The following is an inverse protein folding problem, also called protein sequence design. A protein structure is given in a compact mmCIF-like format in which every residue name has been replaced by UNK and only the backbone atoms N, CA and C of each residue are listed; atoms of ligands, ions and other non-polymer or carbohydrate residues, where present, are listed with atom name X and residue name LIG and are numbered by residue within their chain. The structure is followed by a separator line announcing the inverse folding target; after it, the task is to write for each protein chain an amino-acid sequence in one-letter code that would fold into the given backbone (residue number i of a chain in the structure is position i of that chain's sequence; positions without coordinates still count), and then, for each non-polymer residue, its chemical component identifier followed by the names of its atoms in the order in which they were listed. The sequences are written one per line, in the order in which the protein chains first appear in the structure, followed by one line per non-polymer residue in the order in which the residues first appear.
data_IF_379905901020
#
_entry.id   IF_379905901020
#
_cell.length_a   1.000
_cell.length_b   1.000
_cell.length_c   1.000
_cell.angle_alpha   90.00
_cell.angle_beta   90.00
_cell.angle_gamma   90.00
#
_symmetry.space_group_name_H-M   'P 1'
#
loop_
_entity.id
_entity.type
_entity.pdbx_description
1 polymer ?
#
# COMPACT_ATOMS: atom_id res chain seq x y z
N UNK A 1 14.45 -14.95 -8.52
CA UNK A 1 13.94 -13.88 -9.49
C UNK A 1 15.22 -12.82 -10.24
N UNK A 2 16.24 -13.47 -10.31
CA UNK A 2 16.87 -12.27 -11.56
C UNK A 2 17.36 -12.70 -12.32
N UNK A 3 17.16 -13.95 -12.70
CA UNK A 3 17.63 -14.56 -14.15
C UNK A 3 16.58 -14.65 -15.46
N UNK A 4 15.44 -14.55 -14.82
CA UNK A 4 14.41 -14.34 -15.75
C UNK A 4 14.19 -12.65 -16.38
N UNK A 5 14.48 -11.66 -15.77
CA UNK A 5 14.66 -10.46 -15.82
C UNK A 5 15.75 -10.01 -17.10
N UNK A 6 17.25 -10.88 -17.22
CA UNK A 6 17.50 -10.55 -18.29
C UNK A 6 17.81 -11.56 -19.96
N UNK A 7 16.31 -12.47 -19.92
CA UNK A 7 15.84 -12.67 -21.17
C UNK A 7 15.94 -11.74 -22.27
N UNK A 8 14.97 -11.07 -21.67
CA UNK A 8 14.56 -9.84 -22.72
C UNK A 8 15.21 -8.67 -23.22
N UNK A 9 14.93 -8.81 -24.48
CA UNK A 9 16.22 -7.93 -24.85
C UNK A 9 16.02 -6.69 -24.50
N UNK A 10 14.92 -5.97 -24.53
CA UNK A 10 14.09 -4.26 -24.26
C UNK A 10 14.49 -4.60 -22.77
N UNK A 11 14.23 -5.66 -22.00
CA UNK A 11 14.63 -4.98 -20.05
C UNK A 11 16.69 -4.77 -20.05
N UNK A 12 16.92 -5.65 -21.14
CA UNK A 12 18.81 -5.44 -20.77
C UNK A 12 18.79 -4.15 -21.69
N UNK A 13 18.66 -3.94 -22.55
CA UNK A 13 18.68 -2.09 -23.04
C UNK A 13 18.56 -1.10 -22.11
N UNK A 14 17.39 -1.36 -21.05
CA UNK A 14 17.19 -0.68 -20.06
C UNK A 14 17.96 -0.72 -18.51
N UNK A 15 18.24 -1.86 -18.02
CA UNK A 15 18.52 -1.99 -16.97
C UNK A 15 20.05 -2.77 -16.77
N UNK A 16 20.54 -2.89 -17.89
CA UNK A 16 22.08 -3.20 -17.99
C UNK A 16 23.13 -2.46 -18.71
N UNK A 17 24.49 -2.46 -18.50
CA UNK A 17 25.43 -1.89 -19.37
C UNK A 17 25.88 -3.07 -20.65
N UNK A 18 26.61 -2.11 -21.81
CA UNK A 18 27.11 -2.93 -22.59
C UNK A 18 27.89 -4.08 -22.17
N UNK A 19 28.51 -4.28 -21.58
CA UNK A 19 29.59 -5.52 -20.79
C UNK A 19 28.57 -6.30 -20.10
N UNK A 20 26.98 -6.13 -19.95
CA UNK A 20 26.19 -7.31 -19.84
C UNK A 20 25.53 -6.96 -18.36
N UNK A 21 26.40 -6.33 -17.65
CA UNK A 21 26.18 -6.15 -15.91
C UNK A 21 25.22 -5.01 -15.61
N UNK A 22 24.46 -5.71 -14.28
CA UNK A 22 23.51 -4.84 -14.00
C UNK A 22 23.59 -3.41 -13.81
N UNK A 23 22.89 -2.16 -14.01
CA UNK A 23 22.93 -0.97 -13.56
C UNK A 23 22.39 -0.72 -12.12
N UNK A 24 23.88 -0.31 -11.39
CA UNK A 24 23.67 0.16 -9.76
C UNK A 24 22.81 0.94 -9.28
N UNK A 25 22.61 0.97 -8.47
CA UNK A 25 21.63 2.14 -7.49
C UNK A 25 22.17 3.63 -7.54
N UNK A 26 21.76 4.39 -8.07
CA UNK A 26 21.97 5.86 -8.40
C UNK A 26 22.04 6.05 -9.52
N UNK A 27 22.39 4.92 -10.30
CA UNK A 27 22.65 5.54 -11.81
C UNK A 27 21.51 5.73 -13.06
N UNK A 28 21.77 6.73 -13.86
CA UNK A 28 20.59 7.01 -14.55
C UNK A 28 20.09 6.00 -15.01
N UNK A 29 19.15 6.08 -15.19
CA UNK A 29 18.30 5.24 -16.59
C UNK A 29 17.52 6.44 -17.40
N UNK A 30 17.88 5.25 -19.01
CA UNK A 30 17.33 6.30 -20.07
C UNK A 30 16.44 5.61 -20.89
N UNK A 31 15.21 6.13 -20.65
CA UNK A 31 13.64 5.18 -21.54
C UNK A 31 13.48 6.21 -22.32
N UNK A 32 14.20 6.41 -23.45
CA UNK A 32 14.19 7.21 -24.94
C UNK A 32 12.12 6.96 -25.43
N UNK A 33 12.40 5.80 -25.63
CA UNK A 33 11.06 5.27 -26.16
C UNK A 33 10.14 5.42 -25.02
N UNK A 34 9.84 5.10 -23.73
CA UNK A 34 8.67 5.41 -23.07
C UNK A 34 8.87 7.08 -23.09
N UNK A 35 9.46 7.72 -23.04
CA UNK A 35 9.44 9.24 -23.23
C UNK A 35 8.43 9.45 -24.73
N UNK A 36 9.13 8.95 -25.85
CA UNK A 36 8.42 8.72 -27.13
C UNK A 36 6.80 8.49 -26.81
N UNK A 37 6.74 7.40 -26.21
CA UNK A 37 5.07 7.35 -25.79
C UNK A 37 4.42 8.58 -25.07
N UNK A 38 4.86 8.98 -23.70
CA UNK A 38 4.28 9.57 -23.14
C UNK A 38 4.50 10.91 -23.67
N UNK A 39 5.01 11.57 -24.37
CA UNK A 39 5.12 12.61 -25.56
C UNK A 39 3.66 12.51 -26.34
N UNK A 40 3.61 11.60 -27.14
CA UNK A 40 2.74 10.75 -28.27
C UNK A 40 1.52 11.12 -27.24
N UNK A 41 1.24 10.32 -25.95
CA UNK A 41 -0.33 10.51 -25.10
C UNK A 41 -0.42 12.14 -25.06
N UNK A 42 0.63 12.50 -24.75
CA UNK A 42 0.35 14.29 -24.11
C UNK A 42 -0.10 14.53 -25.89
N UNK A 43 0.17 14.35 -26.69
CA UNK A 43 -0.18 15.36 -28.57
C UNK A 43 -1.38 14.70 -28.64
N UNK A 44 -1.80 13.72 -28.59
CA UNK A 44 -2.93 12.43 -29.19
C UNK A 44 -4.42 12.62 -28.14
N UNK A 45 -3.98 12.71 -26.57
CA UNK A 45 -4.80 12.12 -25.56
C UNK A 45 -4.56 11.12 -25.07
N UNK A 46 -5.42 10.52 -24.50
CA UNK A 46 -5.27 9.20 -23.38
C UNK A 46 -6.15 7.90 -24.59
N UNK A 47 -6.81 8.36 -25.66
CA UNK A 47 -7.26 7.53 -26.48
C UNK A 47 -6.52 6.91 -27.58
N UNK A 48 -5.44 7.43 -27.64
CA UNK A 48 -4.28 6.89 -28.33
C UNK A 48 -3.66 5.70 -27.88
N UNK A 49 -4.19 5.59 -26.20
CA UNK A 49 -3.82 4.19 -25.20
C UNK A 49 -4.45 3.23 -25.61
N UNK A 50 -5.60 3.36 -25.70
CA UNK A 50 -6.14 2.44 -25.44
C UNK A 50 -7.00 2.15 -26.82
N UNK A 51 -6.65 2.76 -28.50
CA UNK A 51 -7.20 2.92 -29.41
C UNK A 51 -6.22 2.93 -30.94
N UNK A 52 -5.26 3.54 -30.34
CA UNK A 52 -4.31 4.41 -31.56
C UNK A 52 -3.09 3.38 -31.54
N UNK A 53 -2.38 3.80 -31.93
CA UNK A 53 -0.70 3.36 -32.36
C UNK A 53 -0.01 2.48 -31.18
N UNK A 54 -0.23 3.17 -29.70
CA UNK A 54 0.28 2.39 -28.60
C UNK A 54 -0.23 1.46 -28.46
N UNK A 55 -1.86 1.09 -28.35
CA UNK A 55 -2.86 -0.01 -28.36
C UNK A 55 -1.96 -1.05 -29.17
N UNK A 56 -1.85 -0.85 -30.64
CA UNK A 56 -1.87 -1.75 -31.17
C UNK A 56 -0.36 -2.22 -30.80
N UNK A 57 0.74 -1.77 -30.49
CA UNK A 57 1.66 -1.78 -29.88
C UNK A 57 1.54 -3.35 -28.50
N UNK A 58 0.86 -2.65 -27.89
CA UNK A 58 0.87 -3.14 -25.94
C UNK A 58 0.31 -4.74 -26.73
N UNK A 59 -1.23 -4.93 -27.92
CA UNK A 59 -1.65 -5.88 -27.73
C UNK A 59 -0.45 -6.96 -28.91
N UNK A 60 0.24 -6.03 -29.76
CA UNK A 60 1.39 -7.04 -30.06
C UNK A 60 2.59 -7.24 -29.35
N UNK A 61 2.93 -6.68 -28.39
CA UNK A 61 3.74 -7.17 -27.31
C UNK A 61 3.32 -8.43 -26.26
N UNK A 62 1.84 -7.71 -25.95
CA UNK A 62 1.14 -9.23 -25.05
C UNK A 62 1.01 -10.21 -25.78
N UNK A 63 0.61 -10.33 -26.89
CA UNK A 63 0.64 -11.76 -28.02
C UNK A 63 2.25 -12.12 -28.17
N UNK A 64 3.43 -11.59 -28.03
CA UNK A 64 4.64 -12.11 -28.04
C UNK A 64 5.26 -12.93 -26.58
N UNK A 65 4.71 -12.29 -25.86
CA UNK A 65 4.95 -12.03 -24.49
C UNK A 65 3.73 -13.71 -23.65
N UNK A 66 3.15 -14.05 -24.75
CA UNK A 66 2.20 -15.52 -24.46
C UNK A 66 0.82 -15.17 -24.01
N UNK A 67 0.83 -13.51 -23.93
CA UNK A 67 -0.33 -13.32 -23.11
C UNK A 67 -1.83 -12.80 -23.85
N UNK A 68 -2.78 -12.48 -23.10
CA UNK A 68 -4.33 -12.59 -23.92
C UNK A 68 -4.74 -11.11 -24.18
N UNK A 69 -4.08 -10.11 -23.63
CA UNK A 69 -4.51 -8.75 -24.23
C UNK A 69 -5.00 -8.57 -25.42
N UNK A 70 -5.94 -7.79 -25.82
CA UNK A 70 -6.27 -7.61 -27.32
C UNK A 70 -6.43 -5.93 -27.23
N UNK A 71 -6.74 -5.47 -28.60
CA UNK A 71 -6.69 -4.10 -28.90
C UNK A 71 -8.52 -4.18 -28.45
N UNK A 72 -9.37 -4.93 -28.93
CA UNK A 72 -10.65 -4.94 -28.28
C UNK A 72 -11.07 -5.18 -27.08
N UNK A 73 -10.44 -5.31 -25.67
CA UNK A 73 -10.28 -5.22 -24.51
C UNK A 73 -9.80 -3.98 -24.12
N UNK A 74 -8.81 -3.67 -24.95
CA UNK A 74 -8.47 -2.11 -24.86
C UNK A 74 -9.68 -0.94 -25.06
N UNK A 75 -9.69 -1.31 -26.16
CA UNK A 75 -11.26 -0.10 -26.49
C UNK A 75 -12.57 -0.20 -25.99
N UNK A 76 -12.65 -1.62 -25.18
CA UNK A 76 -13.53 -1.78 -24.38
C UNK A 76 -13.50 -1.35 -23.10
N UNK A 77 -12.56 -1.15 -22.75
CA UNK A 77 -12.33 -1.02 -21.52
C UNK A 77 -12.80 0.60 -21.03
N UNK A 78 -13.37 0.48 -19.81
CA UNK A 78 -14.03 1.44 -19.11
C UNK A 78 -13.73 1.44 -17.57
N UNK A 79 -12.94 3.04 -17.29
CA UNK A 79 -13.51 3.11 -15.72
C UNK A 79 -14.19 3.22 -14.90
N UNK A 80 -13.87 2.45 -13.65
CA UNK A 80 -15.73 2.14 -12.94
C UNK A 80 -15.22 2.83 -11.45
N UNK A 81 -16.75 3.86 -11.50
CA UNK A 81 -17.12 4.40 -10.18
C UNK A 81 -17.00 3.55 -9.42
N UNK A 82 -17.03 3.17 -8.01
CA UNK A 82 -17.31 3.05 -6.94
C UNK A 82 -17.27 3.54 -5.57
N UNK A 83 -18.63 3.05 -5.24
CA UNK A 83 -18.05 3.93 -3.92
C UNK A 83 -17.12 3.27 -2.90
N UNK A 84 -16.61 4.77 -2.03
CA UNK A 84 -15.80 4.18 -1.31
C UNK A 84 -16.45 3.58 0.17
N UNK A 85 -15.44 2.50 0.84
CA UNK A 85 -15.59 2.14 2.23
C UNK A 85 -15.48 3.07 3.00
N UNK A 86 -15.92 3.38 3.94
CA UNK A 86 -15.90 4.65 4.74
C UNK A 86 -16.01 3.93 6.21
N UNK A 87 -15.86 5.11 6.90
CA UNK A 87 -15.86 4.72 9.11
C UNK A 87 -15.79 5.93 9.37
N UNK A 88 -16.11 6.27 10.61
CA UNK A 88 -16.00 7.51 11.18
C UNK A 88 -14.76 7.45 12.74
N UNK A 89 -14.11 8.36 12.00
CA UNK A 89 -12.86 8.64 13.23
C UNK A 89 -12.76 9.73 13.85
N UNK A 90 -13.33 10.08 15.02
CA UNK A 90 -13.09 11.67 15.96
C UNK A 90 -13.80 11.88 14.85
N UNK A 91 -14.24 13.12 14.38
CA UNK A 91 -14.18 14.35 13.46
C UNK A 91 -14.53 14.09 11.85
N UNK A 92 -13.74 13.00 12.04
CA UNK A 92 -13.35 12.71 10.32
C UNK A 92 -13.91 11.46 9.78
N UNK A 93 -14.32 11.18 8.67
CA UNK A 93 -14.16 10.09 8.35
C UNK A 93 -13.40 9.48 7.33
N UNK A 94 -12.78 8.19 7.59
CA UNK A 94 -12.07 7.47 6.97
C UNK A 94 -12.91 6.96 5.51
N UNK A 95 -12.17 7.38 4.54
CA UNK A 95 -12.09 6.90 3.00
C UNK A 95 -11.07 5.50 2.15
N UNK A 96 -11.53 4.44 2.36
CA UNK A 96 -10.43 3.96 1.12
C UNK A 96 -11.54 3.03 0.41
N UNK A 97 -10.73 2.36 -0.68
CA UNK A 97 -10.78 1.79 -1.89
C UNK A 97 -11.79 0.62 -1.49
N UNK A 98 -13.18 0.19 -2.11
CA UNK A 98 -13.93 -0.89 -1.70
C UNK A 98 -13.17 -2.14 -1.62
N UNK A 99 -13.66 -3.70 -2.04
CA UNK A 99 -13.23 -4.93 -1.99
C UNK A 99 -13.48 -4.82 -3.38
N UNK A 100 -12.42 -6.07 -3.94
CA UNK A 100 -10.99 -6.68 -3.10
C UNK A 100 -9.93 -5.68 -2.72
N UNK A 101 -10.07 -4.83 -2.89
CA UNK A 101 -8.93 -3.63 -2.43
C UNK A 101 -8.66 -3.66 -0.85
N UNK A 102 -8.44 -4.83 -0.01
CA UNK A 102 -8.56 -5.24 1.31
C UNK A 102 -7.30 -4.34 1.76
N UNK A 103 -6.30 -3.41 1.64
CA UNK A 103 -5.64 -3.29 1.88
C UNK A 103 -5.66 -1.52 3.06
N UNK A 104 -6.50 -0.88 2.61
CA UNK A 104 -7.34 0.34 3.34
C UNK A 104 -7.93 -0.20 4.26
N UNK A 105 -8.96 -1.14 4.33
CA UNK A 105 -9.64 -1.60 5.10
C UNK A 105 -9.16 -2.44 6.23
N UNK A 106 -7.74 -3.28 5.83
CA UNK A 106 -6.98 -3.86 6.76
C UNK A 106 -6.27 -2.59 7.72
N UNK A 107 -5.57 -2.02 7.32
CA UNK A 107 -5.01 -0.83 7.88
C UNK A 107 -6.20 -0.27 8.53
N UNK A 108 -7.35 0.23 8.41
CA UNK A 108 -8.42 0.70 9.30
C UNK A 108 -8.72 0.32 9.70
N UNK A 109 -8.72 -1.03 9.96
CA UNK A 109 -8.82 -2.07 11.48
C UNK A 109 -7.51 -2.03 12.33
N UNK A 110 -6.40 -2.38 11.97
CA UNK A 110 -5.67 -2.03 12.64
C UNK A 110 -5.47 -0.78 13.31
N UNK A 111 -6.04 0.43 12.52
CA UNK A 111 -6.00 1.81 13.47
C UNK A 111 -6.84 1.70 14.07
N UNK A 112 -8.20 1.24 14.06
CA UNK A 112 -9.29 1.32 14.58
C UNK A 112 -9.03 0.49 15.76
N UNK A 113 -8.57 -0.67 16.12
CA UNK A 113 -8.41 -1.15 17.35
C UNK A 113 -7.30 -0.84 18.37
N UNK A 114 -6.46 0.25 18.11
CA UNK A 114 -5.70 1.14 18.61
C UNK A 114 -6.28 2.36 19.15
N UNK A 115 -6.96 3.21 18.35
CA UNK A 115 -7.33 4.37 18.35
C UNK A 115 -8.85 3.99 19.40
N UNK A 116 -9.31 3.18 19.74
CA UNK A 116 -10.75 2.67 20.26
C UNK A 116 -10.50 2.97 21.83
N UNK A 117 -11.18 3.83 22.36
CA UNK A 117 -11.10 3.78 23.68
C UNK A 117 -9.40 3.86 24.22
N UNK A 118 -8.88 4.55 23.56
CA UNK A 118 -7.24 5.31 23.63
C UNK A 118 -6.78 3.83 23.92
N UNK A 119 -6.88 2.76 23.30
CA UNK A 119 -6.67 1.81 24.02
C UNK A 119 -4.77 2.02 23.64
N UNK A 120 -4.41 2.00 23.06
CA UNK A 120 -3.01 2.13 22.38
C UNK A 120 -2.08 3.41 23.09
N UNK A 121 -2.76 4.42 23.71
CA UNK A 121 -2.72 5.29 24.43
C UNK A 121 -2.19 5.14 26.02
N UNK A 122 -3.42 4.59 26.52
CA UNK A 122 -3.46 3.99 27.93
C UNK A 122 -2.93 2.57 28.16
N UNK A 123 -2.31 1.92 26.96
CA UNK A 123 -1.05 1.22 27.25
C UNK A 123 0.05 1.30 27.58
N UNK A 124 0.37 0.43 28.81
CA UNK A 124 2.14 0.95 28.93
C UNK A 124 2.97 0.26 27.84
N UNK A 125 3.69 1.19 28.32
CA UNK A 125 5.09 1.42 26.65
C UNK A 125 5.45 -0.38 26.95
N UNK A 126 5.81 -0.80 27.57
CA UNK A 126 6.39 -2.00 27.42
C UNK A 126 5.16 -3.36 27.09
N UNK A 127 4.33 -2.89 26.81
CA UNK A 127 2.93 -3.44 25.92
C UNK A 127 2.61 -3.34 24.51
N UNK A 128 2.88 -1.84 24.07
CA UNK A 128 2.59 -1.12 23.13
C UNK A 128 2.76 -2.24 22.03
N UNK A 129 4.17 -2.85 21.95
CA UNK A 129 4.48 -3.71 20.71
C UNK A 129 3.34 -4.62 20.54
N UNK A 130 3.19 -5.24 21.45
CA UNK A 130 3.11 -6.64 21.91
C UNK A 130 1.21 -6.41 21.54
N UNK A 131 0.78 -5.05 21.60
CA UNK A 131 -1.08 -5.20 21.33
C UNK A 131 -1.24 -4.44 20.27
N UNK A 132 0.14 -4.09 18.97
CA UNK A 132 0.14 -3.64 17.57
C UNK A 132 0.59 -4.99 17.03
N UNK A 133 0.94 -6.38 17.95
CA UNK A 133 1.40 -7.42 17.01
C UNK A 133 -0.10 -7.98 17.24
N UNK A 134 -0.86 -8.18 18.07
CA UNK A 134 -1.77 -8.72 18.85
C UNK A 134 -3.26 -8.15 17.63
N UNK A 135 -3.43 -6.63 17.59
CA UNK A 135 -4.85 -6.03 16.57
C UNK A 135 -4.03 -6.41 15.10
N UNK A 136 -3.14 -6.29 14.67
CA UNK A 136 -2.75 -6.52 12.98
C UNK A 136 -2.80 -8.19 12.59
N UNK A 137 -2.82 -9.36 14.11
CA UNK A 137 -3.11 -10.43 13.98
C UNK A 137 -4.16 -10.71 13.28
N UNK A 138 -5.31 -9.99 14.55
CA UNK A 138 -7.06 -9.72 14.49
C UNK A 138 -7.52 -9.28 12.86
N UNK A 139 -6.98 -8.14 12.70
CA UNK A 139 -7.12 -8.06 11.33
C UNK A 139 -6.94 -8.48 9.99
N UNK A 140 -5.68 -9.12 9.81
CA UNK A 140 -5.46 -9.90 9.01
C UNK A 140 -6.17 -11.19 8.61
N UNK A 141 -6.96 -11.38 9.90
CA UNK A 141 -7.57 -12.84 10.48
C UNK A 141 -8.88 -12.25 9.68
N UNK A 142 -9.38 -11.10 9.93
CA UNK A 142 -10.68 -10.35 9.60
C UNK A 142 -10.41 -10.12 7.88
N UNK A 143 -9.72 -9.73 7.20
CA UNK A 143 -9.12 -9.33 5.91
C UNK A 143 -9.33 -10.80 4.91
N UNK A 144 -9.91 -11.83 5.35
CA UNK A 144 -10.40 -12.74 4.23
C UNK A 144 -12.04 -12.35 3.86
N UNK A 145 -12.66 -11.85 5.30
CA UNK A 145 -14.01 -11.61 4.60
C UNK A 145 -14.01 -10.58 3.80
N UNK A 146 -12.96 -9.49 3.29
CA UNK A 146 -12.98 -8.68 2.44
C UNK A 146 -12.34 -9.15 0.99
N UNK A 147 -11.69 -10.24 0.66
CA UNK A 147 -10.48 -10.49 -0.33
C UNK A 147 -12.06 -11.92 -0.80
N UNK A 148 -12.36 -12.75 -0.29
CA UNK A 148 -13.09 -14.03 -0.76
C UNK A 148 -13.94 -13.44 -1.45
N UNK A 149 -14.81 -11.71 -1.41
CA UNK A 149 -15.77 -11.06 -2.05
C UNK A 149 -17.64 -11.78 -2.08
N UNK A 150 -17.73 -12.02 -0.95
CA UNK A 150 -19.23 -12.11 -1.08
C UNK A 150 -19.97 -11.17 -0.13
N UNK A 151 -19.19 -10.58 0.26
CA UNK A 151 -19.97 -9.54 0.75
C UNK A 151 -19.24 -8.36 1.00
N UNK A 152 -19.68 -7.56 -0.36
CA UNK A 152 -18.91 -5.84 -0.02
C UNK A 152 -19.20 -4.69 0.91
N UNK A 153 -19.14 -5.52 2.50
CA UNK A 153 -19.64 -5.36 3.67
C UNK A 153 -18.69 -4.46 4.05
N UNK A 154 -18.96 -3.00 4.65
CA UNK A 154 -18.26 -1.80 5.21
C UNK A 154 -17.69 -2.82 6.32
N UNK A 155 -16.77 -2.12 7.08
CA UNK A 155 -15.96 -2.35 8.33
C UNK A 155 -16.70 -2.98 9.65
N UNK A 156 -17.33 -3.92 9.78
CA UNK A 156 -17.92 -4.32 10.59
C UNK A 156 -17.32 -4.42 12.24
N UNK A 157 -17.32 -2.70 12.64
CA UNK A 157 -16.64 -2.43 13.78
C UNK A 157 -17.29 -3.56 15.15
N UNK A 158 -18.46 -3.89 14.80
CA UNK A 158 -18.99 -4.48 16.55
C UNK A 158 -18.07 -6.16 15.98
N UNK A 159 -17.79 -6.77 14.97
CA UNK A 159 -17.06 -7.75 15.09
C UNK A 159 -15.82 -7.49 15.12
N UNK A 160 -15.01 -6.44 14.98
CA UNK A 160 -13.98 -6.33 15.22
C UNK A 160 -13.71 -6.28 16.85
N UNK A 161 -14.60 -5.10 17.37
CA UNK A 161 -14.53 -5.15 18.93
C UNK A 161 -14.58 -6.95 19.51
N UNK A 162 -15.56 -7.23 19.13
CA UNK A 162 -15.60 -8.82 19.29
C UNK A 162 -14.18 -9.46 19.45
N UNK A 163 -13.41 -9.59 18.37
CA UNK A 163 -12.05 -10.26 17.91
C UNK A 163 -11.33 -9.79 19.47
N UNK A 164 -11.30 -8.92 19.42
CA UNK A 164 -10.74 -8.32 21.05
C UNK A 164 -10.79 -8.89 22.35
N UNK A 165 -12.01 -10.03 22.61
CA UNK A 165 -12.16 -10.61 23.75
C UNK A 165 -11.36 -11.88 24.25
N UNK A 166 -10.55 -12.14 23.01
CA UNK A 166 -9.62 -13.06 23.51
C UNK A 166 -8.16 -12.59 23.43
N UNK A 167 -7.92 -11.21 23.69
CA UNK A 167 -6.59 -10.72 23.46
C UNK A 167 -6.44 -10.68 25.10
N UNK A 168 -5.35 -10.98 25.71
CA UNK A 168 -4.00 -11.15 26.62
C UNK A 168 -3.22 -10.05 26.42
N UNK A 169 -2.97 -9.04 27.69
CA UNK A 169 -1.99 -8.17 27.60
C UNK A 169 -0.45 -8.87 28.38
N UNK A 170 -0.78 -10.36 28.74
CA UNK A 170 0.77 -11.15 28.91
C UNK A 170 1.44 -12.22 28.27
N UNK A 171 0.19 -12.26 27.20
CA UNK A 171 0.73 -13.58 26.60
C UNK A 171 0.18 -13.16 24.99
N UNK A 172 0.86 -13.77 23.74
CA UNK A 172 0.89 -14.11 22.76
C UNK A 172 -0.83 -14.85 22.52
N UNK A 173 -1.61 -14.53 21.82
CA UNK A 173 -2.81 -15.18 21.03
C UNK A 173 -2.62 -16.21 19.60
N UNK A 174 -2.66 -17.47 19.57
CA UNK A 174 -2.26 -18.53 19.07
C UNK A 174 -3.22 -18.24 17.75
N UNK A 175 -2.47 -17.92 16.69
CA UNK A 175 -4.14 -17.91 15.69
C UNK A 175 -5.24 -18.77 15.05
N UNK A 176 -4.82 -19.67 15.42
CA UNK A 176 -6.11 -21.06 15.80
C UNK A 176 -7.20 -20.53 16.43
N UNK A 177 -7.11 -19.63 17.24
CA UNK A 177 -8.05 -19.20 18.37
C UNK A 177 -8.58 -17.95 17.85
N UNK A 178 -8.23 -17.30 16.83
CA UNK A 178 -9.10 -16.32 15.72
C UNK A 178 -10.18 -16.83 15.02
N UNK A 179 -11.22 -16.32 14.67
CA UNK A 179 -12.51 -16.50 14.13
C UNK A 179 -12.60 -15.59 12.78
N UNK A 180 -12.55 -15.91 11.63
CA UNK A 180 -11.46 -16.96 10.93
C UNK A 180 -10.46 -16.95 11.58
N UNK A 181 -9.89 -17.68 11.50
CA UNK A 181 -8.18 -18.00 11.51
C UNK A 181 -7.85 -17.26 10.33
N UNK A 182 -6.70 -16.75 10.40
CA UNK A 182 -5.86 -16.10 9.51
C UNK A 182 -5.26 -17.17 8.74
N UNK A 183 -5.26 -16.80 6.98
CA UNK A 183 -4.43 -17.62 6.02
C UNK A 183 -3.60 -17.14 5.78
N UNK A 184 -2.05 -17.90 5.06
CA UNK A 184 -0.87 -17.57 4.38
C UNK A 184 -1.19 -16.87 3.13
N UNK A 185 -0.91 -15.64 2.90
CA UNK A 185 -1.19 -15.20 1.38
C UNK A 185 0.44 -15.15 1.32
N UNK A 186 0.33 -15.68 -0.29
CA UNK A 186 1.63 -14.97 -0.94
C UNK A 186 1.61 -13.64 -1.39
N UNK A 187 1.71 -12.27 -1.24
CA UNK A 187 1.65 -11.06 -1.62
C UNK A 187 2.65 -10.38 -2.11
N UNK A 188 2.78 -10.09 -3.41
CA UNK A 188 4.22 -9.53 -4.27
C UNK A 188 4.12 -8.30 -4.14
N UNK A 189 5.17 -7.59 -3.40
CA UNK A 189 5.70 -6.13 -3.38
C UNK A 189 5.82 -4.85 -4.13
N UNK A 190 4.99 -5.36 -5.52
CA UNK A 190 4.98 -4.68 -6.39
C UNK A 190 3.86 -3.89 -6.98
N UNK A 191 4.01 -2.88 -5.99
CA UNK A 191 2.94 -1.59 -5.99
C UNK A 191 3.63 -0.40 -5.38
N UNK A 192 2.96 0.88 -5.93
CA UNK A 192 3.04 2.15 -5.37
C UNK A 192 2.33 2.89 -5.52
N UNK A 193 2.30 3.76 -4.63
CA UNK A 193 1.10 4.79 -4.03
C UNK A 193 1.67 6.14 -4.80
N UNK A 194 0.97 7.28 -4.79
CA UNK A 194 0.84 8.46 -4.65
C UNK A 194 -0.08 9.11 -4.81
N UNK A 195 0.36 10.59 -4.12
CA UNK A 195 -0.90 11.46 -3.82
C UNK A 195 -0.91 12.54 -4.50
N UNK A 196 -1.95 13.01 -4.83
CA UNK A 196 -1.83 14.96 -5.30
C UNK A 196 -3.49 15.07 -4.79
N UNK A 197 -2.86 16.62 -4.12
CA UNK A 197 -4.21 17.40 -3.97
C UNK A 197 -3.82 19.38 -4.96
N UNK A 198 -5.03 19.77 -5.08
CA UNK A 198 -5.07 21.01 -5.59
C UNK A 198 -5.11 22.21 -4.06
N UNK A 199 -5.28 23.32 -4.23
CA UNK A 199 -5.44 24.36 -3.53
C UNK A 199 -7.00 24.43 -3.10
N UNK A 200 -7.85 23.92 -3.94
CA UNK A 200 -9.43 23.95 -2.99
C UNK A 200 -9.54 22.10 -2.21
N UNK A 201 -8.28 21.65 -1.94
CA UNK A 201 -8.46 20.36 -1.41
C UNK A 201 -8.79 19.45 -2.49
N UNK A 202 -9.01 19.45 -3.50
CA UNK A 202 -9.42 18.36 -4.56
C UNK A 202 -8.43 17.11 -4.43
N UNK A 203 -8.11 15.80 -3.50
CA UNK A 203 -7.30 15.06 -3.63
C UNK A 203 -7.80 13.76 -4.11
N UNK A 204 -6.60 13.12 -4.44
CA UNK A 204 -6.75 11.69 -5.17
C UNK A 204 -5.15 11.36 -4.69
N UNK A 205 -5.66 10.17 -3.90
CA UNK A 205 -4.74 8.99 -3.32
C UNK A 205 -4.79 7.85 -4.15
N UNK A 206 -3.90 7.73 -4.74
CA UNK A 206 -3.74 6.25 -5.83
C UNK A 206 -2.71 5.48 -5.41
N UNK A 207 -3.05 3.87 -5.96
CA UNK A 207 -2.82 3.14 -5.51
C UNK A 207 -2.37 1.75 -6.76
N UNK A 208 -1.08 1.69 -7.47
CA UNK A 208 -1.36 1.17 -8.35
C UNK A 208 -0.06 -0.44 -8.42
N UNK A 209 -0.33 -1.28 -9.02
CA UNK A 209 0.38 -2.68 -8.97
C UNK A 209 0.44 -3.49 -10.22
N UNK A 210 2.22 -3.74 -10.93
CA UNK A 210 2.19 -4.59 -11.55
C UNK A 210 1.73 -5.99 -11.58
N UNK A 211 1.48 -6.61 -10.42
CA UNK A 211 1.14 -7.56 -9.64
C UNK A 211 2.19 -8.74 -9.43
N UNK A 212 3.16 -8.36 -9.87
CA UNK A 212 4.69 -9.18 -9.63
C UNK A 212 6.16 -7.63 -9.42
N UNK A 213 7.02 -8.27 -9.43
CA UNK A 213 8.10 -7.20 -9.23
C UNK A 213 8.42 -7.35 -11.09
N UNK A 214 8.31 -6.14 -11.31
CA UNK A 214 9.21 -6.33 -13.29
C UNK A 214 8.17 -6.57 -13.65
N UNK A 215 6.64 -6.79 -13.14
CA UNK A 215 5.23 -7.53 -14.06
C UNK A 215 5.72 -8.48 -14.91
N UNK A 216 5.49 -8.80 -15.62
CA UNK A 216 5.95 -10.22 -16.76
C UNK A 216 7.51 -10.41 -16.99
N UNK A 217 8.45 -9.09 -16.45
CA UNK A 217 9.77 -9.00 -17.07
C UNK A 217 9.89 -8.80 -18.28
N UNK A 218 8.77 -8.34 -19.37
CA UNK A 218 8.59 -8.23 -20.66
C UNK A 218 8.47 -6.87 -21.12
N UNK A 219 9.09 -6.12 -21.77
CA UNK A 219 9.39 -5.00 -22.34
C UNK A 219 8.41 -5.23 -23.85
N UNK A 220 7.17 -4.45 -24.00
CA UNK A 220 6.82 -3.94 -25.46
C UNK A 220 7.63 -3.32 -26.31
N UNK A 221 8.29 -3.80 -27.29
CA UNK A 221 9.42 -3.14 -28.21
C UNK A 221 8.72 -1.69 -28.97
N UNK A 222 9.72 -1.43 -28.65
CA UNK A 222 9.50 0.10 -29.19
C UNK A 222 8.74 0.93 -28.35
N UNK A 223 8.37 0.88 -27.30
CA UNK A 223 7.66 1.38 -26.35
C UNK A 223 8.08 1.81 -24.85
N UNK A 224 9.12 0.91 -24.69
CA UNK A 224 10.11 1.07 -23.10
C UNK A 224 8.71 0.81 -21.93
N UNK A 225 7.48 0.03 -22.78
CA UNK A 225 6.27 -0.09 -21.53
C UNK A 225 6.48 -1.49 -21.33
N UNK A 226 6.73 -1.43 -19.78
CA UNK A 226 6.98 -2.85 -19.26
C UNK A 226 5.47 -3.73 -18.81
N UNK A 227 5.47 -4.76 -18.63
CA UNK A 227 3.74 -5.56 -19.01
C UNK A 227 3.79 -6.09 -17.73
N UNK A 228 2.95 -5.96 -17.37
CA UNK A 228 1.92 -6.55 -15.55
C UNK A 228 2.01 -7.29 -15.97
N UNK A 229 2.67 -8.36 -14.90
CA UNK A 229 1.49 -9.81 -14.64
C UNK A 229 0.13 -9.97 -14.61
N UNK A 230 -0.08 -11.04 -15.22
CA UNK A 230 -1.98 -11.40 -14.79
C UNK A 230 -1.88 -11.57 -12.93
N UNK A 231 -2.80 -10.73 -12.95
CA UNK A 231 -3.38 -11.08 -11.53
C UNK A 231 -4.09 -12.47 -10.83
N UNK A 232 -4.07 -13.41 -12.14
CA UNK A 232 -5.05 -14.59 -12.20
C UNK A 232 -3.53 -15.78 -11.46
N UNK A 233 -2.29 -15.42 -11.98
CA UNK A 233 -1.19 -16.35 -11.92
C UNK A 233 -0.18 -16.34 -10.40
N UNK A 234 -0.42 -14.77 -9.88
CA UNK A 234 0.51 -14.74 -8.85
C UNK A 234 -0.53 -14.05 -7.37
N UNK A 235 -1.80 -14.89 -7.31
CA UNK A 235 -2.32 -14.39 -6.23
C UNK A 235 -3.35 -12.85 -6.34
N UNK A 236 -4.13 -12.33 -5.27
CA UNK A 236 -4.81 -10.80 -5.85
C UNK A 236 -4.08 -10.19 -5.39
N UNK A 237 -3.14 -9.50 -6.13
CA UNK A 237 -1.77 -8.60 -5.70
C UNK A 237 -2.61 -7.23 -5.48
N UNK A 238 -3.86 -7.18 -6.09
CA UNK A 238 -4.75 -5.84 -5.80
C UNK A 238 -5.26 -5.60 -4.39
N UNK A 239 -5.45 -6.76 -3.55
CA UNK A 239 -5.54 -6.67 -2.32
C UNK A 239 -5.26 -6.29 -1.12
N UNK A 240 -3.95 -5.92 -1.81
CA UNK A 240 -2.85 -5.08 -0.74
C UNK A 240 -3.00 -3.71 -1.33
N UNK A 241 -3.97 -3.17 -2.13
CA UNK A 241 -3.20 -1.58 -1.97
C UNK A 241 -4.30 -1.08 -1.26
N UNK A 242 -3.63 0.25 -1.04
CA UNK A 242 -4.21 0.59 0.02
C UNK A 242 -4.28 2.36 0.10
N UNK A 243 -4.82 2.95 -0.99
CA UNK A 243 -5.15 4.33 -1.00
C UNK A 243 -6.12 4.86 -0.21
N UNK A 244 -5.85 5.80 1.10
CA UNK A 244 -6.80 6.07 1.91
C UNK A 244 -6.96 8.03 1.68
N UNK A 245 -8.28 8.52 2.01
CA UNK A 245 -8.39 9.84 2.46
C UNK A 245 -9.06 10.00 3.78
N UNK A 246 -8.72 10.79 4.90
CA UNK A 246 -9.64 11.17 5.93
C UNK A 246 -10.42 12.51 6.06
N UNK A 247 -11.41 12.83 5.69
CA UNK A 247 -12.04 14.09 5.57
C UNK A 247 -12.80 14.89 6.79
N UNK A 248 -12.80 16.02 7.61
CA UNK A 248 -13.42 16.59 8.77
C UNK A 248 -15.11 16.47 7.92
N UNK A 249 -15.86 15.30 8.46
CA UNK A 249 -17.14 15.33 8.68
C UNK A 249 -17.86 16.58 8.60
N UNK A 250 -17.72 17.21 8.51
CA UNK A 250 -18.58 18.82 9.48
C UNK A 250 -17.81 20.01 8.86
N UNK A 251 -16.59 19.93 7.84
CA UNK A 251 -16.11 21.16 7.17
C UNK A 251 -15.71 20.13 5.57
N UNK A 252 -16.21 19.34 5.44
CA UNK A 252 -15.61 18.78 4.63
C UNK A 252 -14.26 18.75 3.29
N UNK A 253 -12.97 19.43 4.60
CA UNK A 253 -11.93 19.38 4.41
C UNK A 253 -11.24 18.15 4.53
N UNK A 254 -10.03 18.52 3.75
CA UNK A 254 -8.69 17.10 3.74
C UNK A 254 -8.59 17.34 5.10
N UNK A 255 -8.15 16.37 5.90
CA UNK A 255 -7.38 16.26 6.90
C UNK A 255 -6.02 15.84 7.12
N UNK A 256 -6.09 14.37 6.21
CA UNK A 256 -4.84 13.21 5.82
C UNK A 256 -5.15 12.62 4.39
N UNK A 257 -4.20 12.19 3.86
CA UNK A 257 -3.80 11.37 3.20
C UNK A 257 -2.86 10.35 2.63
N UNK A 258 -3.23 9.16 2.59
CA UNK A 258 -2.00 8.20 2.43
C UNK A 258 -2.34 6.81 1.29
N UNK A 259 -1.45 6.41 0.89
CA UNK A 259 -0.99 4.92 0.28
C UNK A 259 0.41 4.62 0.35
N UNK A 260 0.34 2.88 0.70
CA UNK A 260 1.00 2.35 1.50
C UNK A 260 1.58 1.54 -0.28
N UNK A 261 3.11 0.83 0.18
CA UNK A 261 3.10 -0.02 -1.35
C UNK A 261 4.14 -0.85 0.29
N UNK A 262 4.28 -2.70 -0.71
CA UNK A 262 4.86 -3.50 0.20
C UNK A 262 4.12 -4.58 0.32
N UNK A 263 3.30 -5.09 -0.67
CA UNK A 263 2.56 -6.37 -0.32
C UNK A 263 1.57 -6.23 0.76
N UNK A 264 1.76 -7.86 1.29
CA UNK A 264 1.44 -7.96 2.95
C UNK A 264 1.43 -6.69 3.51
N UNK A 265 2.70 -6.57 4.20
CA UNK A 265 3.18 -5.15 4.88
C UNK A 265 2.66 -3.82 4.92
N UNK A 266 1.85 -3.99 3.69
CA UNK A 266 1.69 -2.37 3.23
C UNK A 266 0.40 -1.98 4.28
N UNK A 267 -0.61 -2.68 4.80
CA UNK A 267 -1.68 -2.39 5.32
C UNK A 267 -1.18 -2.11 6.72
N UNK A 268 -0.20 -2.73 7.17
CA UNK A 268 0.64 -2.35 8.98
C UNK A 268 1.37 -1.35 9.10
N UNK A 269 2.00 -0.93 7.47
CA UNK A 269 2.85 0.27 7.26
C UNK A 269 2.12 1.46 7.74
N UNK A 270 0.82 1.51 6.94
CA UNK A 270 -0.26 2.49 6.52
C UNK A 270 -0.92 2.46 7.78
N UNK A 271 -1.34 1.78 8.76
CA UNK A 271 -1.96 2.22 10.33
C UNK A 271 -0.44 2.14 11.23
N UNK A 272 0.76 1.91 10.89
CA UNK A 272 1.76 2.35 12.01
C UNK A 272 2.23 3.84 11.35
N UNK A 273 2.35 4.47 10.02
CA UNK A 273 2.07 6.19 10.23
C UNK A 273 0.99 6.91 10.72
N UNK A 274 -0.46 6.03 10.65
CA UNK A 274 -1.56 6.31 10.95
C UNK A 274 -1.61 6.88 12.41
N UNK A 275 -1.38 5.87 13.28
CA UNK A 275 -0.95 5.26 14.48
C UNK A 275 -0.06 6.83 14.94
N UNK A 276 1.59 6.88 14.60
CA UNK A 276 2.16 8.18 15.16
C UNK A 276 1.62 9.45 14.61
N UNK A 277 1.30 9.51 13.43
CA UNK A 277 0.57 11.00 13.36
C UNK A 277 -0.73 11.47 13.67
N UNK A 278 -1.29 10.32 14.08
CA UNK A 278 -2.60 10.92 14.15
C UNK A 278 -3.25 10.88 15.64
N UNK A 279 -2.65 9.63 16.50
CA UNK A 279 -3.25 8.93 18.06
C UNK A 279 -1.93 9.77 18.89
N UNK A 280 -0.65 9.72 18.31
CA UNK A 280 0.80 10.29 19.22
C UNK A 280 0.98 11.81 18.83
N UNK A 281 0.27 12.16 18.01
CA UNK A 281 0.41 13.80 17.71
C UNK A 281 2.26 13.66 17.22
N UNK A 282 2.65 13.01 16.65
CA UNK A 282 4.22 12.99 15.83
C UNK A 282 4.18 13.60 14.91
N UNK A 283 4.89 14.17 14.05
CA UNK A 283 5.24 15.30 13.22
C UNK A 283 5.67 13.94 11.89
N UNK A 284 4.40 14.39 10.97
CA UNK A 284 4.64 13.30 9.90
C UNK A 284 5.72 12.89 9.39
N UNK A 285 7.32 13.71 9.27
CA UNK A 285 8.26 13.23 9.10
C UNK A 285 8.82 11.96 9.81
N UNK A 286 8.69 12.24 10.96
CA UNK A 286 9.16 11.32 11.60
C UNK A 286 8.09 9.91 12.07
N UNK A 287 6.25 10.38 11.67
CA UNK A 287 6.07 9.15 11.86
C UNK A 287 5.94 8.55 10.94
N UNK A 288 6.31 9.04 9.50
CA UNK A 288 6.93 8.50 8.19
C UNK A 288 7.89 7.39 8.34
N UNK A 289 8.93 7.93 9.11
CA UNK A 289 10.45 7.20 9.00
C UNK A 289 10.56 6.41 10.65
N UNK A 290 9.36 6.65 11.77
CA UNK A 290 9.39 5.19 12.52
C UNK A 290 10.10 3.97 12.14
N UNK A 291 10.03 3.44 12.65
CA UNK A 291 10.57 1.97 12.96
C UNK A 291 9.35 1.16 13.19
N UNK A 292 9.05 -0.25 12.19
CA UNK A 292 8.09 -0.73 11.86
C UNK A 292 7.70 -1.83 12.51
N UNK A 293 6.50 -2.30 12.80
CA UNK A 293 6.34 -3.78 13.41
C UNK A 293 5.43 -4.30 12.59
N UNK A 294 4.98 -5.70 11.86
CA UNK A 294 3.91 -6.33 10.93
C UNK A 294 4.24 -7.82 11.50
N UNK A 295 2.85 -8.29 11.91
CA UNK A 295 2.31 -9.83 11.64
C UNK A 295 1.24 -9.42 10.94
N UNK A 296 1.65 -10.20 9.55
CA UNK A 296 0.68 -11.13 8.67
C UNK A 296 -0.50 -11.96 9.35
N UNK A 297 -0.79 -12.69 10.17
CA UNK A 297 -1.53 -13.35 11.21
C UNK A 297 -0.84 -14.92 10.98
N UNK A 298 -0.81 -15.56 9.94
CA UNK A 298 0.09 -16.66 9.11
C UNK A 298 1.25 -16.20 8.12
N UNK A 299 2.13 -16.44 8.30
CA UNK A 299 2.68 -17.61 9.14
C UNK A 299 2.76 -16.77 11.02
N UNK A 300 2.80 -17.51 11.71
CA UNK A 300 2.27 -16.59 13.47
C UNK A 300 3.79 -15.95 13.86
N UNK A 301 4.40 -14.85 12.97
CA UNK A 301 5.72 -14.37 13.37
C UNK A 301 5.60 -12.69 13.32
N UNK A 302 6.32 -11.80 14.34
CA UNK A 302 6.39 -10.79 14.16
C UNK A 302 7.54 -10.51 13.11
N UNK A 303 7.23 -9.36 12.75
CA UNK A 303 8.34 -8.97 11.45
C UNK A 303 8.82 -7.69 12.08
N UNK A 304 9.75 -7.17 11.81
CA UNK A 304 10.33 -5.71 12.90
C UNK A 304 11.42 -5.36 11.59
N UNK A 305 11.50 -3.88 11.97
CA UNK A 305 12.77 -3.80 11.86
C UNK A 305 14.01 -3.39 12.16
N UNK A 306 15.01 -2.76 11.35
CA UNK A 306 16.62 -3.44 12.41
C UNK A 306 16.19 -2.34 13.46
N UNK A 307 15.78 -1.18 13.73
CA UNK A 307 16.14 -0.18 14.57
C UNK A 307 14.56 -0.06 15.80
N UNK A 308 13.83 -1.54 15.42
CA UNK A 308 13.22 -1.03 17.25
C UNK A 308 13.56 -1.68 18.09
N UNK A 309 13.34 -0.24 19.50
CA UNK A 309 13.37 -0.84 20.41
C UNK A 309 13.96 -1.88 21.24
N UNK A 310 14.98 -2.26 22.02
CA UNK A 310 15.30 -3.67 22.30
C UNK A 310 14.65 -4.15 23.91
N UNK A 311 13.85 -2.50 24.37
CA UNK A 311 12.42 -2.95 25.18
C UNK A 311 11.26 -3.55 24.41
N UNK A 312 10.84 -3.38 23.38
CA UNK A 312 9.97 -3.59 22.34
C UNK A 312 10.27 -5.41 22.16
N UNK A 313 11.11 -5.59 21.97
CA UNK A 313 11.59 -6.67 21.27
C UNK A 313 12.37 -7.72 22.15
N UNK A 314 12.16 -7.07 23.71
CA UNK A 314 12.19 -8.34 25.03
C UNK A 314 10.68 -8.10 25.54
N UNK A 315 9.94 -7.29 25.41
CA UNK A 315 8.14 -7.45 25.59
C UNK A 315 7.49 -8.25 24.87
N UNK A 316 7.92 -8.47 23.32
CA UNK A 316 7.68 -9.30 22.52
C UNK A 316 7.87 -11.17 22.76
N UNK A 317 9.40 -11.21 22.94
CA UNK A 317 9.68 -12.19 23.08
C UNK A 317 9.17 -12.90 24.48
N UNK A 318 9.02 -12.03 25.74
CA UNK A 318 8.30 -12.32 26.93
C UNK A 318 7.37 -12.74 26.69
N UNK A 319 6.33 -12.73 25.89
CA UNK A 319 4.64 -12.72 25.50
C UNK A 319 4.70 -13.83 24.44
N UNK A 320 5.89 -14.64 24.30
CA UNK A 320 5.59 -15.59 23.49
C UNK A 320 5.67 -15.29 21.73
N UNK A 321 5.88 -14.32 21.23
CA UNK A 321 5.91 -14.02 19.93
C UNK A 321 7.10 -14.32 19.64
N UNK A 322 7.18 -15.25 18.35
CA UNK A 322 8.30 -15.38 17.61
C UNK A 322 8.40 -14.63 16.74
N UNK A 323 9.24 -13.93 16.51
CA UNK A 323 10.37 -12.46 16.05
C UNK A 323 11.20 -12.76 15.50
N UNK A 324 11.13 -11.72 14.07
CA UNK A 324 12.30 -12.03 12.78
C UNK A 324 12.10 -10.29 11.98
N UNK A 325 14.02 -10.52 12.11
CA UNK A 325 13.77 -9.30 11.86
C UNK A 325 14.33 -9.13 10.01
N UNK A 326 13.64 -7.82 9.59
CA UNK A 326 13.47 -7.76 8.20
C UNK A 326 14.19 -5.88 7.81
N UNK A 327 14.87 -6.06 6.32
CA UNK A 327 15.04 -4.80 6.13
C UNK A 327 14.32 -3.62 6.74
N UNK A 328 13.35 -3.40 5.58
CA UNK A 328 12.53 -2.69 5.57
C UNK A 328 10.86 -3.51 5.86
N UNK A 329 9.52 -3.05 6.67
CA UNK A 329 8.33 -2.81 6.37
C UNK A 329 7.35 -1.80 5.63
N UNK A 330 7.13 -2.01 4.19
CA UNK A 330 6.21 -1.74 3.58
C UNK A 330 6.87 0.12 3.25
N UNK A 331 6.14 0.79 2.37
CA UNK A 331 6.68 2.33 2.32
C UNK A 331 5.35 3.16 1.99
N UNK A 332 5.09 4.45 3.06
CA UNK A 332 4.02 5.29 3.27
C UNK A 332 4.15 6.32 2.64
N UNK A 333 3.72 7.06 1.63
CA UNK A 333 3.30 8.40 1.32
C UNK A 333 2.58 8.83 1.84
N UNK A 334 2.62 10.20 2.43
CA UNK A 334 1.48 10.74 3.46
C UNK A 334 1.18 12.26 3.06
N UNK A 335 0.09 12.79 3.45
CA UNK A 335 0.36 14.32 3.39
C UNK A 335 -1.08 14.58 4.30
N UNK A 336 -0.45 15.27 5.50
CA UNK A 336 -1.36 15.83 6.78
C UNK A 336 -1.56 17.09 6.58
N UNK A 337 -2.77 17.51 7.00
CA UNK A 337 -3.23 18.92 6.59
C UNK A 337 -4.46 19.25 7.88
N UNK A 338 -3.56 19.22 9.32
CA UNK A 338 -4.02 20.03 10.56
C UNK A 338 -5.18 20.91 10.37
N UNK A 339 -4.60 21.63 9.76
CA UNK A 339 -5.93 22.88 9.76
C UNK A 339 -7.15 22.67 8.73
N UNK A 340 -6.63 21.76 7.81
CA UNK A 340 -7.68 21.54 6.73
C UNK A 340 -7.81 22.72 5.84
N UNK A 341 -7.76 21.79 4.30
CA UNK A 341 -7.85 22.46 3.26
C UNK A 341 -9.41 22.26 2.80
N UNK A 342 -9.78 23.54 2.13
CA UNK A 342 -9.15 25.01 1.54
C UNK A 342 -8.47 25.63 2.33
N UNK A 343 -8.95 25.26 3.74
CA UNK A 343 -8.84 26.29 4.58
C UNK A 343 -7.27 26.92 5.21
N UNK A 344 -6.46 26.21 5.88
CA UNK A 344 -5.25 26.04 6.00
C UNK A 344 -4.60 25.49 5.39
N UNK A 345 -4.26 25.94 3.74
CA UNK A 345 -3.22 24.98 3.20
C UNK A 345 -1.73 24.70 3.50
N UNK A 346 -1.43 25.78 4.42
CA UNK A 346 0.11 26.08 4.57
C UNK A 346 0.38 25.22 5.96
N UNK A 347 -0.74 24.54 6.39
CA UNK A 347 -0.58 23.75 7.76
C UNK A 347 -0.35 22.14 7.10
N UNK A 348 -0.36 22.11 5.78
CA UNK A 348 0.03 20.50 5.10
C UNK A 348 1.62 20.30 5.17
N UNK A 349 1.80 19.03 5.35
CA UNK A 349 2.68 17.97 5.18
C UNK A 349 2.99 17.67 4.22
N UNK A 350 3.38 17.03 4.03
CA UNK A 350 4.07 16.03 2.71
C UNK A 350 5.08 15.55 2.47
N UNK A 351 5.30 13.88 2.83
CA UNK A 351 6.32 13.11 3.53
C UNK A 351 5.96 11.87 2.55
N UNK A 352 7.23 11.36 2.06
CA UNK A 352 7.67 9.95 0.60
C UNK A 352 8.92 9.28 2.25
N UNK A 353 8.26 8.28 1.91
CA UNK A 353 8.91 7.06 2.40
C UNK A 353 10.10 6.82 2.33
N UNK A 354 11.41 7.07 3.39
CA UNK A 354 12.85 6.97 3.19
C UNK A 354 13.33 5.54 2.68
N UNK A 355 12.20 4.39 2.69
CA UNK A 355 12.32 3.18 2.11
C UNK A 355 12.29 2.84 0.74
N UNK A 356 11.75 3.83 0.46
CA UNK A 356 11.59 4.22 -1.33
C UNK A 356 12.58 5.66 -1.70
N UNK A 357 12.08 5.45 -3.38
CA UNK A 357 12.56 6.91 -3.66
C UNK A 357 11.67 8.06 -4.00
N UNK A 358 10.36 7.69 -3.38
CA UNK A 358 9.71 8.70 -3.65
C UNK A 358 10.24 10.23 -3.42
N UNK A 359 9.49 11.28 -4.22
CA UNK A 359 9.86 12.61 -3.53
C UNK A 359 8.34 13.23 -3.58
N UNK A 360 8.84 13.55 -2.42
CA UNK A 360 7.51 14.62 -1.57
C UNK A 360 7.54 16.01 -1.89
N UNK A 361 6.70 17.20 -2.19
CA UNK A 361 6.80 18.32 -3.09
C UNK A 361 5.54 19.33 -2.76
N UNK A 362 5.60 20.43 -2.08
CA UNK A 362 4.44 21.01 -2.10
C UNK A 362 4.87 22.28 -3.24
N UNK A 363 4.27 22.98 -3.89
CA UNK A 363 4.42 24.32 -3.97
C UNK A 363 3.59 25.02 -3.23
N UNK A 364 4.22 26.51 -3.04
CA UNK A 364 3.69 27.65 -2.39
C UNK A 364 1.96 27.31 -2.97
N UNK A 365 0.91 27.22 -2.35
CA UNK A 365 -0.39 26.72 -2.68
C UNK A 365 -0.88 28.04 -2.60
#
# INVERSE_FOLDING_TARGET
AGISLFTDSEMRKIFLHPDGSPISEGQRVHQLELGSVLSQLRIKGAGDFYSGSVAKSLAGGASQAEGALTIEELRAFRPQWRESTSFSFGHHTFHTAPPPAAGGLTAAAIFHHQAEGDRYLDAPVGERAHLVAEVSKRAFADRQNWIDGNNAAALDLNRLQGSMATYRSDQSTSPDMLSPPPKRRLENPASTSFITMDRLGLTVSCAVTMNNLFGTGRVVPGTGILLAASPATLGNAATSLSPIVLVNHNTSQLFFAAGSAGGAAAPAALASVMRAALLEDMPLREAVQASRLHHGGMPDIVLTEPDIEAQEYESLDRRGHLVAKVPEIGRVNAVHCPGGVPRNPETCLFESDRRGYGLASGGIL
#
